data_IF_812407186659
#
_entry.id   IF_812407186659
#
_cell.length_a   1.000
_cell.length_b   1.000
_cell.length_c   1.000
_cell.angle_alpha   90.00
_cell.angle_beta   90.00
_cell.angle_gamma   90.00
#
_symmetry.space_group_name_H-M   'P 1'
#
loop_
_entity.id
_entity.type
_entity.pdbx_description
1 polymer ?
#
# COMPACT_ATOMS: atom_id res chain seq x y z
N UNK A 1 17.16 -25.23 -11.95
CA UNK A 1 16.87 -23.76 -12.34
C UNK A 1 17.21 -22.81 -11.13
N UNK A 2 17.68 -21.65 -11.30
CA UNK A 2 17.51 -20.57 -10.16
C UNK A 2 16.87 -19.85 -11.06
N UNK A 3 15.63 -19.54 -9.99
CA UNK A 3 14.94 -18.86 -10.13
C UNK A 3 15.02 -17.14 -10.55
N UNK A 4 14.17 -16.59 -11.80
CA UNK A 4 13.91 -15.06 -11.94
C UNK A 4 13.90 -14.63 -10.80
N UNK A 5 14.73 -13.39 -9.80
CA UNK A 5 14.24 -12.35 -9.01
C UNK A 5 13.94 -11.66 -9.41
N UNK A 6 12.47 -11.05 -9.35
CA UNK A 6 11.87 -10.07 -9.36
C UNK A 6 12.40 -8.88 -8.83
N UNK A 7 12.36 -7.48 -8.93
CA UNK A 7 12.83 -6.86 -8.53
C UNK A 7 11.84 -5.20 -8.80
N UNK A 8 11.70 -4.09 -7.73
CA UNK A 8 10.99 -3.27 -7.35
C UNK A 8 12.11 -2.14 -7.66
N UNK A 9 12.07 -0.69 -8.21
CA UNK A 9 13.30 0.30 -7.81
C UNK A 9 12.57 1.02 -6.76
N UNK A 10 13.53 1.71 -6.29
CA UNK A 10 13.57 2.47 -5.13
C UNK A 10 12.24 3.54 -5.07
N UNK A 11 12.25 4.19 -6.52
CA UNK A 11 10.93 5.24 -6.14
C UNK A 11 9.76 4.35 -6.03
N UNK A 12 9.65 3.11 -5.80
CA UNK A 12 8.31 2.71 -5.50
C UNK A 12 8.16 2.46 -4.16
N UNK A 13 9.21 2.06 -3.40
CA UNK A 13 9.38 2.05 -2.26
C UNK A 13 8.71 3.25 -1.43
N UNK A 14 9.41 4.75 -2.10
CA UNK A 14 9.03 5.69 -2.04
C UNK A 14 7.75 6.18 -1.73
N UNK A 15 7.01 5.81 -3.03
CA UNK A 15 5.51 5.44 -3.11
C UNK A 15 4.75 4.78 -1.94
N UNK A 16 5.24 3.69 -1.43
CA UNK A 16 4.72 3.31 -0.42
C UNK A 16 4.69 3.61 0.90
N UNK A 17 5.35 4.80 1.17
CA UNK A 17 5.96 5.69 2.21
C UNK A 17 4.97 7.19 2.46
N UNK A 18 4.87 7.80 0.99
CA UNK A 18 4.70 8.92 0.62
C UNK A 18 3.39 9.58 1.00
N UNK A 19 2.35 8.24 1.12
CA UNK A 19 0.58 8.61 1.91
C UNK A 19 1.23 8.86 3.57
N UNK A 20 1.88 7.91 3.88
CA UNK A 20 2.28 8.64 5.47
C UNK A 20 2.94 9.85 5.93
N UNK A 21 3.91 10.16 4.86
CA UNK A 21 4.62 11.14 5.05
C UNK A 21 3.74 12.16 4.58
N UNK A 22 2.44 12.37 4.17
CA UNK A 22 1.97 13.23 3.19
C UNK A 22 1.09 13.79 4.36
N UNK A 23 0.64 12.76 5.31
CA UNK A 23 0.22 12.85 6.73
C UNK A 23 0.62 13.52 8.24
N UNK A 24 2.17 13.80 7.65
CA UNK A 24 2.88 13.59 9.14
C UNK A 24 2.80 12.86 9.96
N UNK A 25 2.90 11.33 8.96
CA UNK A 25 2.93 10.30 10.18
C UNK A 25 3.98 9.13 10.08
N UNK A 26 4.88 9.55 9.28
CA UNK A 26 6.17 8.74 9.05
C UNK A 26 7.15 9.49 10.07
N UNK A 27 7.16 9.03 11.05
CA UNK A 27 8.17 9.41 12.35
C UNK A 27 9.49 8.62 11.90
N UNK A 28 10.80 9.05 12.55
CA UNK A 28 11.94 8.01 12.48
C UNK A 28 11.56 6.40 12.64
N UNK A 29 11.12 6.60 13.85
CA UNK A 29 10.40 4.96 14.37
C UNK A 29 9.59 4.19 13.64
N UNK A 30 9.07 5.17 13.19
CA UNK A 30 7.72 4.43 12.23
C UNK A 30 8.42 3.84 11.37
N UNK A 31 9.69 5.04 10.90
CA UNK A 31 9.91 4.49 9.22
C UNK A 31 10.93 3.20 9.49
N UNK A 32 11.49 2.95 10.26
CA UNK A 32 12.66 1.87 11.06
C UNK A 32 11.84 0.53 10.75
N UNK A 33 10.41 0.98 11.62
CA UNK A 33 9.60 -0.57 12.06
C UNK A 33 8.60 -1.03 10.32
N UNK A 34 8.39 0.18 9.82
CA UNK A 34 7.66 -0.72 8.21
C UNK A 34 9.03 -1.44 7.80
N UNK A 35 10.37 -0.77 7.71
CA UNK A 35 11.60 -1.34 6.77
C UNK A 35 12.12 -2.27 7.39
N UNK A 36 11.89 -2.43 8.89
CA UNK A 36 12.57 -3.13 9.09
C UNK A 36 11.93 -4.71 8.94
N UNK A 37 10.43 -4.62 9.14
CA UNK A 37 9.23 -5.82 8.98
C UNK A 37 9.46 -6.01 7.30
N UNK A 38 9.73 -5.72 7.17
CA UNK A 38 9.97 -5.11 5.16
C UNK A 38 11.47 -6.17 4.90
N UNK A 39 12.41 -6.06 5.54
CA UNK A 39 13.92 -6.42 5.60
C UNK A 39 14.30 -5.55 4.16
N UNK A 40 14.07 -4.18 4.87
CA UNK A 40 15.16 -3.03 3.59
C UNK A 40 15.66 -2.49 4.72
N UNK A 41 17.10 -2.17 4.16
CA UNK A 41 17.85 -1.14 4.90
C UNK A 41 17.31 0.27 4.30
N UNK A 42 17.07 1.09 5.06
CA UNK A 42 17.30 2.75 5.47
C UNK A 42 18.14 3.10 4.09
N UNK A 43 19.14 3.27 4.35
CA UNK A 43 19.96 3.06 3.59
C UNK A 43 19.60 3.37 1.63
N UNK A 44 19.00 1.94 1.68
CA UNK A 44 18.96 1.73 0.19
C UNK A 44 17.96 2.95 -0.62
N UNK A 45 17.01 3.67 0.82
CA UNK A 45 16.27 4.43 0.15
C UNK A 45 17.13 6.21 -0.18
N UNK A 46 18.32 6.46 0.13
CA UNK A 46 19.35 7.46 -0.68
C UNK A 46 19.68 7.29 -1.86
N UNK A 47 19.39 5.88 -2.36
CA UNK A 47 20.39 5.50 -3.39
C UNK A 47 19.64 5.31 -4.77
N UNK A 48 19.37 6.49 -4.94
CA UNK A 48 18.71 6.61 -6.76
C UNK A 48 18.06 5.10 -7.73
N UNK A 49 19.29 4.30 -7.68
CA UNK A 49 19.20 3.52 -8.45
C UNK A 49 18.89 1.84 -8.10
N UNK A 50 18.94 1.98 -6.58
CA UNK A 50 18.43 0.83 -5.64
C UNK A 50 17.75 0.00 -6.15
N UNK A 51 17.42 -1.07 -5.71
CA UNK A 51 16.08 -1.97 -5.95
C UNK A 51 16.15 -3.24 -4.72
N UNK A 52 14.98 -3.19 -4.37
CA UNK A 52 14.26 -4.37 -3.93
C UNK A 52 13.73 -5.41 -3.76
N UNK A 53 13.63 -6.57 -3.53
CA UNK A 53 13.25 -7.85 -4.44
C UNK A 53 11.42 -7.35 -4.36
N UNK A 54 10.60 -7.94 -5.00
CA UNK A 54 8.93 -8.01 -5.11
C UNK A 54 8.63 -8.61 -3.63
N UNK A 55 9.29 -9.29 -3.19
CA UNK A 55 8.83 -9.59 -1.45
C UNK A 55 9.30 -9.07 -0.34
N UNK A 56 10.12 -8.23 -0.87
CA UNK A 56 10.36 -7.11 0.14
C UNK A 56 9.35 -5.65 -0.02
N UNK A 57 9.00 -5.44 -1.15
CA UNK A 57 8.41 -4.55 -1.60
C UNK A 57 6.68 -4.74 -1.21
N UNK A 58 6.51 -5.97 -0.97
CA UNK A 58 4.82 -6.52 -0.61
C UNK A 58 5.26 -6.83 0.89
N UNK A 59 5.96 -6.94 1.58
CA UNK A 59 6.22 -6.98 3.02
C UNK A 59 6.46 -5.73 3.78
N UNK A 60 6.55 -4.19 2.76
CA UNK A 60 7.29 -2.84 2.91
C UNK A 60 4.84 -2.41 3.26
N UNK A 61 4.51 -3.39 2.17
CA UNK A 61 3.32 -2.64 1.58
C UNK A 61 1.99 -2.98 2.59
N UNK A 62 2.51 -4.25 3.08
CA UNK A 62 1.67 -4.83 4.30
C UNK A 62 1.88 -4.22 5.72
N UNK A 63 3.57 -3.90 5.80
CA UNK A 63 4.16 -3.68 7.15
C UNK A 63 2.96 -1.82 7.37
N UNK A 64 3.27 -1.40 5.96
CA UNK A 64 2.93 0.09 6.28
C UNK A 64 1.34 0.07 6.07
N UNK A 65 0.49 -0.44 5.61
CA UNK A 65 -0.82 -0.87 6.04
C UNK A 65 -1.50 -1.23 6.96
N UNK A 66 -0.62 -2.01 7.74
CA UNK A 66 -0.95 -2.58 9.14
C UNK A 66 -0.82 -1.26 10.08
N UNK A 67 0.37 -0.56 10.04
CA UNK A 67 1.08 0.14 10.66
C UNK A 67 -0.34 1.29 10.80
N UNK A 68 -0.64 1.93 9.42
CA UNK A 68 -1.70 2.63 9.56
C UNK A 68 -2.88 2.50 9.44
N UNK A 69 -3.14 1.02 9.33
CA UNK A 69 -4.57 0.59 9.57
C UNK A 69 -5.81 0.98 8.46
N UNK A 70 -4.82 1.41 7.49
CA UNK A 70 -4.93 2.10 6.01
C UNK A 70 -4.72 1.07 5.13
N UNK A 71 -6.33 0.72 4.48
CA UNK A 71 -5.24 0.14 2.69
C UNK A 71 -5.01 0.94 1.35
N UNK A 72 -5.35 1.96 1.81
CA UNK A 72 -5.02 3.20 0.99
C UNK A 72 -3.46 3.77 1.64
N UNK A 73 -3.05 3.47 2.15
CA UNK A 73 -1.05 3.68 2.77
C UNK A 73 -1.37 5.08 2.96
N UNK A 74 -2.38 5.90 3.87
CA UNK A 74 -2.37 7.12 3.98
C UNK A 74 -2.58 7.92 2.51
N UNK A 75 -2.97 7.60 1.64
CA UNK A 75 -3.60 8.25 0.39
C UNK A 75 -4.36 9.54 0.25
N UNK A 76 -5.26 8.72 1.28
CA UNK A 76 -7.00 9.63 0.93
C UNK A 76 -6.75 10.32 2.37
N UNK A 77 -7.05 11.56 2.19
CA UNK A 77 -6.75 12.85 2.81
C UNK A 77 -7.86 13.14 4.65
N UNK A 78 -9.30 12.36 3.81
CA UNK A 78 -10.26 12.72 4.68
C UNK A 78 -10.51 11.59 5.48
N UNK A 79 -10.70 10.05 4.93
CA UNK A 79 -10.60 8.83 5.52
C UNK A 79 -9.77 7.82 5.00
N UNK A 80 -9.22 7.19 6.39
CA UNK A 80 -8.83 5.70 6.14
C UNK A 80 -9.37 4.75 5.75
N UNK A 81 -9.00 4.17 4.67
CA UNK A 81 -9.83 2.81 4.05
C UNK A 81 -9.57 1.62 4.86
N UNK A 82 -10.28 1.69 6.29
CA UNK A 82 -10.08 -0.01 7.24
C UNK A 82 -9.47 -1.10 6.68
N UNK A 83 -9.01 -2.20 6.63
CA UNK A 83 -8.86 -3.56 6.30
C UNK A 83 -10.22 -3.75 6.16
N UNK A 84 -10.08 -4.63 5.22
CA UNK A 84 -11.60 -5.08 4.26
C UNK A 84 -12.32 -4.29 3.48
N UNK A 85 -12.39 -3.13 3.84
CA UNK A 85 -13.10 -2.22 2.90
C UNK A 85 -12.92 -2.51 1.78
N UNK A 86 -11.19 -2.71 1.16
CA UNK A 86 -12.06 -2.79 -0.27
C UNK A 86 -12.42 -4.43 -0.61
N UNK A 87 -12.09 -5.30 0.31
CA UNK A 87 -12.81 -6.25 -0.03
C UNK A 87 -14.07 -6.14 0.10
N UNK A 88 -15.21 -5.30 1.10
CA UNK A 88 -16.37 -5.54 0.80
C UNK A 88 -17.00 -4.49 -0.78
N UNK A 89 -16.18 -3.46 -0.67
CA UNK A 89 -16.33 -2.97 -2.13
C UNK A 89 -16.41 -3.98 -3.14
N UNK A 90 -15.47 -5.01 -3.08
CA UNK A 90 -15.46 -5.91 -4.36
C UNK A 90 -16.64 -6.63 -4.01
N UNK A 91 -16.87 -7.26 -3.05
CA UNK A 91 -17.98 -8.03 -2.64
C UNK A 91 -19.76 -7.36 -3.21
N UNK A 92 -19.55 -5.87 -3.13
CA UNK A 92 -20.68 -5.15 -3.87
C UNK A 92 -21.17 -5.29 -5.30
N UNK A 93 -19.70 -5.11 -5.90
CA UNK A 93 -19.94 -4.84 -7.22
C UNK A 93 -19.52 -6.58 -8.03
N UNK A 94 -19.12 -7.78 -7.33
CA UNK A 94 -18.81 -8.45 -7.63
C UNK A 94 -20.09 -9.51 -8.82
N UNK A 95 -21.24 -9.46 -8.19
CA UNK A 95 -22.45 -9.84 -8.36
C UNK A 95 -23.37 -8.70 -9.81
N UNK A 96 -22.71 -8.09 -10.37
CA UNK A 96 -22.57 -6.68 -10.88
C UNK A 96 -23.11 -7.50 -13.07
N UNK A 97 -24.42 -7.70 -13.32
CA UNK A 97 -24.06 -8.03 -14.60
C UNK A 97 -23.65 -6.91 -15.70
N UNK A 98 -23.19 -5.98 -15.72
CA UNK A 98 -22.06 -5.32 -16.03
C UNK A 98 -21.40 -4.92 -15.61
N UNK A 99 -19.91 -4.06 -16.55
CA UNK A 99 -19.07 -3.08 -16.01
C UNK A 99 -19.45 -1.68 -14.91
N UNK A 100 -20.70 -1.31 -15.92
CA UNK A 100 -20.90 0.03 -15.84
C UNK A 100 -21.71 -0.15 -14.05
N UNK A 101 -22.62 -1.28 -14.04
CA UNK A 101 -23.19 -1.50 -12.98
C UNK A 101 -21.88 -1.77 -11.65
N UNK A 102 -21.23 -2.40 -11.93
CA UNK A 102 -20.39 -2.71 -10.93
C UNK A 102 -19.52 -1.62 -10.14
N UNK A 103 -19.14 -0.83 -11.47
CA UNK A 103 -18.22 0.53 -11.33
C UNK A 103 -19.54 1.63 -9.97
N UNK A 104 -20.45 1.38 -10.09
CA UNK A 104 -21.59 2.03 -10.32
C UNK A 104 -21.48 1.77 -7.96
N UNK A 105 -21.77 0.69 -7.96
CA UNK A 105 -21.62 -0.17 -7.23
C UNK A 105 -20.70 -0.47 -5.96
N UNK A 106 -19.07 -0.28 -6.51
CA UNK A 106 -18.12 0.46 -6.22
C UNK A 106 -18.33 1.81 -5.61
N UNK A 107 -18.77 2.62 -6.75
CA UNK A 107 -18.78 4.29 -6.26
C UNK A 107 -19.56 4.55 -4.77
N UNK A 108 -20.72 3.66 -4.89
CA UNK A 108 -21.53 3.60 -3.68
C UNK A 108 -21.12 3.23 -2.39
N UNK A 109 -20.66 1.75 -2.50
CA UNK A 109 -19.87 1.52 -1.30
C UNK A 109 -18.65 2.15 -0.94
N UNK A 110 -17.66 3.42 -1.56
CA UNK A 110 -16.89 3.80 -1.28
C UNK A 110 -17.24 5.23 -0.76
N UNK A 111 -18.12 5.46 -1.03
CA UNK A 111 -19.16 6.69 -0.67
C UNK A 111 -19.37 6.38 1.14
N UNK A 112 -19.53 5.05 1.26
CA UNK A 112 -20.45 4.88 2.91
C UNK A 112 -18.93 4.54 3.58
N UNK A 113 -17.67 4.42 3.41
CA UNK A 113 -16.53 4.16 3.83
C UNK A 113 -16.21 5.30 4.27
#
# INVERSE_FOLDING_TARGET
MLQPVFTAPIFAVHGLLDGARGKGLATQEWLKGVLGRAGISESLLELKDSRVTVEQFNALFIAVKDSLNDECLGYLHERPMRPGSFALMVRSAFTAHSLSCALRRLSESFALL
#
